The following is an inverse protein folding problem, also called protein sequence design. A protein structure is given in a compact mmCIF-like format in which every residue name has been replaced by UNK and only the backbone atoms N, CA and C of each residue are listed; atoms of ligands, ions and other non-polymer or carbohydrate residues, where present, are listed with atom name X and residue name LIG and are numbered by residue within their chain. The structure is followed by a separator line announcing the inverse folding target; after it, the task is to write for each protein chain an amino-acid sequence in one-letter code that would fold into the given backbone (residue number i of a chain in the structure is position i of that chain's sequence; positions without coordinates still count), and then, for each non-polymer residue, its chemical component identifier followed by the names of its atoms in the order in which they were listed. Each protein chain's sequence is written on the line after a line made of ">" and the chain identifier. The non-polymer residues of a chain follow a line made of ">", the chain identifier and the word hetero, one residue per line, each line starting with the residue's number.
data_IF_500224013039
#
_entry.id   IF_500224013039
#
_cell.length_a   1.000
_cell.length_b   1.000
_cell.length_c   1.000
_cell.angle_alpha   90.00
_cell.angle_beta   90.00
_cell.angle_gamma   90.00
#
_symmetry.space_group_name_H-M   'P 1'
#
loop_
_entity.id
_entity.type
_entity.pdbx_description
1 polymer ?
#
# COMPACT_ATOMS: atom_id res chain seq x y z
N UNK A 1 -22.41 4.94 35.84
CA UNK A 1 -23.24 4.65 34.46
C UNK A 1 -24.44 6.13 34.14
N UNK A 2 -24.61 6.95 34.89
CA UNK A 2 -24.92 8.40 34.72
C UNK A 2 -24.63 9.42 33.83
N UNK A 3 -23.56 9.47 32.85
CA UNK A 3 -23.21 10.18 32.48
C UNK A 3 -23.82 9.87 30.77
N UNK A 4 -24.29 8.78 30.27
CA UNK A 4 -25.35 8.51 29.46
C UNK A 4 -26.39 9.64 29.42
N UNK A 5 -27.34 9.18 30.51
CA UNK A 5 -28.38 9.96 30.65
C UNK A 5 -28.20 11.40 30.48
N UNK A 6 -27.09 12.23 31.29
CA UNK A 6 -26.71 13.67 31.42
C UNK A 6 -26.59 14.01 29.79
N UNK A 7 -25.97 13.45 29.26
CA UNK A 7 -25.31 14.43 28.51
C UNK A 7 -26.42 13.17 26.52
N UNK A 8 -27.17 12.69 26.62
CA UNK A 8 -28.51 12.11 25.28
C UNK A 8 -28.92 13.21 24.89
N UNK A 9 -29.17 13.90 25.31
CA UNK A 9 -29.62 15.26 24.83
C UNK A 9 -29.11 16.49 23.75
N UNK A 10 -27.36 16.35 24.42
CA UNK A 10 -26.63 17.55 23.88
C UNK A 10 -25.82 16.36 22.95
N UNK A 11 -26.30 14.89 23.08
CA UNK A 11 -25.46 14.36 21.58
C UNK A 11 -26.31 13.95 20.28
N UNK A 12 -26.10 15.37 19.76
CA UNK A 12 -26.80 15.32 18.44
C UNK A 12 -25.84 14.16 17.30
N UNK A 13 -26.21 13.09 17.61
CA UNK A 13 -25.78 12.23 16.72
C UNK A 13 -26.27 11.96 15.14
N UNK A 14 -25.85 12.87 14.99
CA UNK A 14 -26.17 13.03 13.30
C UNK A 14 -25.03 12.35 12.29
N UNK A 15 -24.95 11.38 12.60
CA UNK A 15 -24.49 10.29 12.02
C UNK A 15 -25.40 10.54 10.31
N UNK A 16 -24.88 10.96 9.50
CA UNK A 16 -25.44 10.70 7.93
C UNK A 16 -25.66 9.47 7.84
N UNK A 17 -26.39 8.78 7.61
CA UNK A 17 -26.19 7.37 7.32
C UNK A 17 -25.91 7.77 5.13
N UNK A 18 -24.78 7.01 5.39
CA UNK A 18 -23.96 6.76 3.78
C UNK A 18 -24.59 6.89 2.82
N UNK A 19 -25.12 7.69 1.63
CA UNK A 19 -26.15 7.27 0.74
C UNK A 19 -25.78 5.82 0.21
N UNK A 20 -26.80 5.07 -0.41
CA UNK A 20 -26.19 3.68 -1.18
C UNK A 20 -25.34 3.69 -2.29
N UNK A 21 -24.99 4.62 -2.91
CA UNK A 21 -24.09 5.11 -4.24
C UNK A 21 -22.58 5.46 -3.51
N UNK A 22 -22.98 5.75 -2.38
CA UNK A 22 -21.24 6.16 -1.34
C UNK A 22 -20.91 4.61 -1.47
N UNK A 23 -21.51 3.68 -0.54
CA UNK A 23 -21.60 2.76 -0.30
C UNK A 23 -20.80 1.67 -1.51
N UNK A 24 -21.32 2.20 -2.71
CA UNK A 24 -21.37 0.83 -4.05
C UNK A 24 -19.64 1.61 -4.57
N UNK A 25 -19.48 2.98 -3.96
CA UNK A 25 -18.46 3.54 -4.44
C UNK A 25 -16.97 2.67 -3.26
N UNK A 26 -17.30 3.09 -2.33
CA UNK A 26 -16.67 2.78 -1.55
C UNK A 26 -15.92 1.10 -1.61
N UNK A 27 -16.74 0.37 -1.74
CA UNK A 27 -16.71 -1.28 -2.01
C UNK A 27 -15.76 -1.00 -3.62
N UNK A 28 -15.95 -0.38 -4.17
CA UNK A 28 -15.42 -0.51 -5.63
C UNK A 28 -13.98 0.32 -5.15
N UNK A 29 -13.69 0.84 -4.53
CA UNK A 29 -12.65 1.90 -4.16
C UNK A 29 -11.73 1.13 -3.71
N UNK A 30 -11.81 0.02 -2.31
CA UNK A 30 -11.21 -0.85 -1.59
C UNK A 30 -11.07 -2.26 -2.18
N UNK A 31 -11.70 -2.32 -3.50
CA UNK A 31 -11.40 -3.51 -4.08
C UNK A 31 -9.77 -2.91 -5.20
N UNK A 32 -9.96 -2.36 -5.62
CA UNK A 32 -9.16 -1.01 -6.84
C UNK A 32 -7.75 -0.96 -5.90
N UNK A 33 -7.75 -0.53 -4.25
CA UNK A 33 -6.96 -0.58 -3.64
C UNK A 33 -5.83 -1.83 -3.40
N UNK A 34 -6.80 -3.13 -3.10
CA UNK A 34 -6.21 -4.63 -2.80
C UNK A 34 -5.42 -4.75 -4.29
N UNK A 35 -6.12 -4.93 -5.22
CA UNK A 35 -5.68 -5.38 -6.44
C UNK A 35 -4.31 -4.17 -6.87
N UNK A 36 -3.88 -3.28 -6.38
CA UNK A 36 -2.76 -2.11 -6.58
C UNK A 36 -1.79 -2.64 -5.66
N UNK A 37 -2.05 -2.94 -4.08
CA UNK A 37 -1.47 -3.52 -3.62
C UNK A 37 -0.42 -4.65 -4.02
N UNK A 38 -1.07 -5.71 -4.42
CA UNK A 38 -0.46 -6.80 -5.18
C UNK A 38 0.05 -6.63 -6.07
N UNK A 39 -0.45 -5.81 -7.12
CA UNK A 39 1.22 -4.89 -7.97
C UNK A 39 2.38 -4.78 -7.47
N UNK A 40 1.65 -3.87 -6.51
CA UNK A 40 3.06 -3.35 -5.89
C UNK A 40 3.77 -4.37 -5.52
N UNK A 41 3.42 -5.53 -4.86
CA UNK A 41 4.49 -6.18 -3.94
C UNK A 41 4.50 -7.40 -4.83
N UNK A 42 3.88 -7.66 -6.21
CA UNK A 42 4.43 -8.51 -7.26
C UNK A 42 5.85 -7.41 -7.77
N UNK A 43 5.74 -6.41 -8.03
CA UNK A 43 6.95 -5.59 -9.00
C UNK A 43 8.08 -5.25 -7.41
N UNK A 44 8.09 -5.28 -6.21
CA UNK A 44 8.70 -5.71 -5.51
C UNK A 44 9.14 -6.62 -5.25
N UNK A 45 8.86 -7.57 -5.41
CA UNK A 45 9.57 -9.26 -5.26
C UNK A 45 9.78 -9.39 -6.34
N UNK A 46 9.70 -8.46 -7.82
CA UNK A 46 11.05 -9.17 -8.99
C UNK A 46 11.86 -8.16 -8.98
N UNK A 47 11.75 -6.89 -8.49
CA UNK A 47 13.12 -6.01 -8.04
C UNK A 47 14.20 -6.57 -7.18
N UNK A 48 13.35 -7.39 -6.40
CA UNK A 48 14.39 -7.98 -5.06
C UNK A 48 15.50 -9.30 -6.08
N UNK A 49 14.29 -9.93 -6.79
CA UNK A 49 14.82 -11.39 -7.45
C UNK A 49 15.78 -10.66 -8.43
N UNK A 50 15.01 -9.70 -8.91
CA UNK A 50 16.30 -9.06 -10.61
C UNK A 50 17.64 -9.37 -10.10
N UNK A 51 18.11 -8.03 -8.46
CA UNK A 51 18.51 -7.99 -7.73
C UNK A 51 19.69 -8.82 -7.58
N UNK A 52 19.15 -10.01 -7.04
CA UNK A 52 19.66 -11.43 -6.45
C UNK A 52 20.59 -11.45 -7.58
N UNK A 53 19.83 -11.76 -8.62
CA UNK A 53 20.29 -11.99 -10.22
C UNK A 53 21.67 -11.97 -10.59
N UNK A 54 21.40 -10.53 -10.49
CA UNK A 54 22.56 -9.29 -10.78
C UNK A 54 23.93 -9.55 -9.96
N UNK A 55 23.23 -9.66 -8.32
CA UNK A 55 24.59 -10.07 -7.27
C UNK A 55 24.90 -11.54 -7.30
N UNK A 56 24.29 -12.61 -7.93
CA UNK A 56 24.52 -13.86 -8.30
C UNK A 56 25.82 -13.69 -9.89
N UNK A 57 24.94 -12.96 -10.52
CA UNK A 57 26.35 -13.09 -11.84
C UNK A 57 27.30 -11.98 -11.43
N UNK A 58 27.64 -11.34 -11.31
CA UNK A 58 28.46 -10.58 -10.76
C UNK A 58 29.25 -11.35 -9.97
N UNK A 59 28.78 -12.08 -8.80
CA UNK A 59 29.84 -12.50 -7.96
C UNK A 59 30.95 -13.93 -8.62
N UNK A 60 29.76 -14.74 -9.59
CA UNK A 60 29.93 -16.29 -9.97
C UNK A 60 30.65 -15.89 -11.44
N UNK A 61 30.05 -15.05 -12.02
CA UNK A 61 30.21 -15.15 -13.30
C UNK A 61 31.17 -13.69 -13.52
N UNK A 62 31.59 -13.37 -12.75
CA UNK A 62 32.32 -11.89 -12.63
C UNK A 62 31.96 -11.00 -14.01
N UNK A 63 30.53 -10.74 -14.36
CA UNK A 63 29.81 -10.01 -15.16
C UNK A 63 29.41 -8.74 -15.03
N UNK A 64 29.99 -7.55 -15.46
CA UNK A 64 29.60 -6.36 -14.40
C UNK A 64 28.88 -5.98 -15.44
N UNK A 65 27.13 -6.06 -14.43
CA UNK A 65 26.03 -5.80 -15.02
C UNK A 65 25.55 -4.19 -14.50
N UNK A 66 26.00 -4.44 -13.20
CA UNK A 66 25.21 -2.66 -12.77
C UNK A 66 26.47 -1.73 -12.96
N UNK A 67 25.98 -0.68 -13.53
CA UNK A 67 27.09 0.78 -13.30
C UNK A 67 27.69 0.96 -12.06
N UNK A 68 28.86 0.68 -12.54
CA UNK A 68 30.12 1.34 -10.98
C UNK A 68 29.44 2.78 -11.04
N UNK A 69 29.04 2.91 -9.61
CA UNK A 69 28.88 4.53 -9.12
C UNK A 69 30.13 5.02 -9.74
N UNK A 70 30.22 6.06 -10.38
CA UNK A 70 31.05 7.50 -10.71
C UNK A 70 31.91 7.75 -9.97
N UNK A 71 33.51 8.36 -10.08
CA UNK A 71 33.81 8.90 -9.16
C UNK A 71 33.11 10.10 -8.41
N UNK A 72 33.04 9.87 -7.43
CA UNK A 72 32.09 11.11 -6.48
C UNK A 72 33.20 12.45 -6.91
N UNK A 73 32.18 13.16 -7.25
CA UNK A 73 32.97 14.71 -7.66
C UNK A 73 33.23 15.81 -6.15
#
# INVERSE_FOLDING_TARGET
>A
RNWQERYSDDIHLSLQAMSGKERTDVKALEKRIKELEKQLELAKMKNVGLNTMIDIAEQDYKLEIRKKSGPKQ
#
